data_IF_415351719150
#
_entry.id   IF_415351719150
#
_cell.length_a   1.000
_cell.length_b   1.000
_cell.length_c   1.000
_cell.angle_alpha   90.00
_cell.angle_beta   90.00
_cell.angle_gamma   90.00
#
_symmetry.space_group_name_H-M   'P 1'
#
loop_
_entity.id
_entity.type
_entity.pdbx_description
1 polymer ?
#
# COMPACT_ATOMS: atom_id res chain seq x y z
N UNK A 1 11.30 -11.67 -20.88
CA UNK A 1 10.58 -12.63 -20.05
C UNK A 1 8.73 -12.28 -20.29
N UNK A 2 8.46 -10.84 -21.32
CA UNK A 2 7.08 -11.06 -21.53
C UNK A 2 7.03 -11.10 -23.19
N UNK A 3 8.48 -10.90 -24.02
CA UNK A 3 8.55 -10.96 -25.38
C UNK A 3 8.26 -10.21 -25.88
N UNK A 4 7.80 -8.77 -25.47
CA UNK A 4 7.29 -7.43 -26.42
C UNK A 4 8.37 -6.44 -25.67
N UNK A 5 8.35 -5.76 -26.80
CA UNK A 5 8.78 -4.18 -26.19
C UNK A 5 8.38 -3.28 -25.04
N UNK A 6 9.02 -3.12 -24.31
CA UNK A 6 8.81 -1.90 -23.22
C UNK A 6 7.31 -1.25 -23.69
N UNK A 7 7.13 -0.50 -24.77
CA UNK A 7 6.31 0.62 -25.22
C UNK A 7 5.00 -0.31 -25.73
N UNK A 8 4.94 -1.85 -25.97
CA UNK A 8 4.04 -2.05 -26.14
C UNK A 8 3.08 -2.78 -24.47
N UNK A 9 3.67 -2.25 -23.34
CA UNK A 9 3.29 -3.13 -22.08
C UNK A 9 2.66 -2.08 -21.33
N UNK A 10 1.32 -2.68 -20.33
CA UNK A 10 0.86 -2.24 -19.55
C UNK A 10 1.08 -2.96 -18.20
N UNK A 11 1.77 -2.18 -16.85
CA UNK A 11 2.55 -2.70 -15.93
C UNK A 11 1.90 -2.76 -15.15
N UNK A 12 1.70 -2.73 -13.60
CA UNK A 12 1.52 -2.20 -12.28
C UNK A 12 2.73 -2.84 -11.44
N UNK A 13 3.29 -1.58 -11.52
CA UNK A 13 4.38 -2.23 -9.96
C UNK A 13 4.07 -2.09 -8.55
N UNK A 14 3.86 -2.90 -7.56
CA UNK A 14 3.49 -2.86 -6.54
C UNK A 14 4.94 -2.94 -5.50
N UNK A 15 5.27 -1.30 -4.71
CA UNK A 15 6.07 -1.78 -3.81
C UNK A 15 5.39 -1.95 -2.56
N UNK A 16 5.83 -2.99 -1.73
CA UNK A 16 4.99 -3.29 -0.31
C UNK A 16 5.78 -3.67 0.31
N UNK A 17 6.20 -3.07 1.54
CA UNK A 17 6.83 -2.81 2.55
C UNK A 17 6.22 -1.88 3.90
N UNK A 18 7.69 -1.32 4.93
CA UNK A 18 6.54 -0.39 5.43
C UNK A 18 6.25 0.78 4.84
N UNK A 19 6.96 1.17 3.88
CA UNK A 19 6.21 2.35 2.96
C UNK A 19 5.94 1.36 1.71
N UNK A 20 4.93 1.60 1.22
CA UNK A 20 3.93 1.00 0.08
C UNK A 20 4.02 2.22 -0.70
N UNK A 21 3.42 1.67 -2.51
CA UNK A 21 3.37 2.44 -3.33
C UNK A 21 2.98 1.57 -4.30
N UNK A 22 2.03 2.01 -5.51
CA UNK A 22 1.20 1.52 -6.51
C UNK A 22 1.55 2.08 -7.68
N UNK A 23 2.23 2.08 -8.76
CA UNK A 23 2.06 2.61 -9.84
C UNK A 23 1.37 2.01 -11.27
N UNK A 24 1.07 2.70 -12.01
CA UNK A 24 0.67 2.09 -13.12
C UNK A 24 2.16 3.06 -14.56
N UNK A 25 2.53 1.87 -14.85
CA UNK A 25 3.45 1.91 -16.39
C UNK A 25 2.72 1.96 -17.73
N UNK A 26 2.28 2.54 -18.61
CA UNK A 26 2.25 2.30 -19.88
C UNK A 26 3.23 2.67 -20.78
N UNK A 27 3.56 1.70 -21.52
CA UNK A 27 4.72 2.68 -22.98
C UNK A 27 5.40 2.62 -21.93
N UNK A 28 6.23 2.10 -20.63
CA UNK A 28 7.79 2.35 -20.10
C UNK A 28 7.95 3.84 -19.41
N UNK A 29 6.43 4.29 -19.37
CA UNK A 29 5.93 5.59 -18.71
C UNK A 29 4.85 5.40 -17.92
N UNK A 30 5.55 6.12 -16.32
CA UNK A 30 4.44 6.00 -15.09
C UNK A 30 3.27 7.07 -15.69
N UNK A 31 2.19 6.34 -15.48
CA UNK A 31 0.77 6.91 -16.00
C UNK A 31 0.02 6.94 -14.61
N UNK A 32 0.14 6.98 -13.60
CA UNK A 32 -0.28 6.81 -12.27
C UNK A 32 0.39 6.07 -10.95
N UNK A 33 0.26 6.95 -10.10
CA UNK A 33 0.64 6.56 -8.67
C UNK A 33 -0.08 6.68 -7.63
N UNK A 34 -0.09 5.72 -6.74
CA UNK A 34 -0.46 6.19 -5.57
C UNK A 34 0.02 7.16 -4.09
N UNK A 35 1.21 7.60 -4.66
CA UNK A 35 1.18 8.42 -3.57
C UNK A 35 1.33 9.85 -4.08
N UNK A 36 0.82 10.79 -3.39
CA UNK A 36 0.43 12.12 -3.65
C UNK A 36 1.79 12.98 -3.53
N UNK A 37 1.22 14.21 -3.16
CA UNK A 37 2.47 15.59 -3.14
C UNK A 37 3.65 14.78 -1.43
N UNK A 38 2.65 14.02 -0.85
CA UNK A 38 3.81 12.94 0.21
C UNK A 38 3.90 12.15 0.27
N UNK A 39 4.54 11.08 1.01
CA UNK A 39 4.69 9.71 0.56
C UNK A 39 3.45 9.22 1.78
N UNK A 40 2.66 10.08 1.95
CA UNK A 40 1.59 9.60 2.91
C UNK A 40 0.25 9.29 2.58
N UNK A 41 -0.17 9.15 0.97
CA UNK A 41 -1.38 9.27 0.07
C UNK A 41 -1.19 7.45 -0.05
N UNK A 42 -2.48 6.98 -0.49
CA UNK A 42 -2.55 6.09 -1.16
C UNK A 42 -3.13 4.83 -0.38
N UNK A 43 -2.43 3.66 0.00
CA UNK A 43 -2.16 2.44 0.78
C UNK A 43 -2.42 2.94 2.18
N UNK A 44 -2.51 2.14 3.65
CA UNK A 44 -2.86 1.81 4.66
C UNK A 44 -0.80 1.18 4.63
N UNK A 45 -0.21 2.14 5.47
CA UNK A 45 0.94 1.77 5.25
C UNK A 45 1.60 0.76 7.09
N UNK A 46 2.94 1.05 6.93
CA UNK A 46 3.48 -0.01 8.29
C UNK A 46 2.59 1.32 9.51
N UNK A 47 2.89 2.19 9.02
CA UNK A 47 2.64 3.75 10.34
C UNK A 47 1.43 4.72 9.76
N UNK A 48 1.55 4.98 8.60
CA UNK A 48 1.35 5.49 7.78
C UNK A 48 0.02 5.37 7.55
N UNK A 49 -1.28 6.59 7.44
CA UNK A 49 -2.58 6.56 7.03
C UNK A 49 -3.00 5.47 5.61
N UNK A 50 -2.12 6.18 4.49
CA UNK A 50 -2.87 6.01 3.37
C UNK A 50 -3.69 7.62 3.03
N UNK A 51 -4.88 6.93 2.05
CA UNK A 51 -5.66 7.83 1.66
C UNK A 51 -6.56 7.72 2.82
N UNK A 52 -7.41 8.88 3.10
CA UNK A 52 -8.61 8.94 4.44
C UNK A 52 -9.71 10.40 3.54
N UNK A 53 -10.56 10.55 4.03
CA UNK A 53 -11.45 11.45 4.11
C UNK A 53 -10.99 12.54 5.38
N UNK A 54 -10.01 13.74 4.32
CA UNK A 54 -10.22 15.06 4.90
C UNK A 54 -10.88 15.69 6.18
N UNK A 55 -12.12 15.58 6.01
CA UNK A 55 -12.86 16.21 7.31
C UNK A 55 -12.83 14.94 8.57
N UNK A 56 -12.30 14.23 8.35
CA UNK A 56 -11.86 13.20 10.02
C UNK A 56 -10.52 13.97 10.55
N UNK A 57 -9.99 15.06 9.90
CA UNK A 57 -8.81 15.78 10.53
C UNK A 57 -9.36 16.71 11.55
N UNK A 58 -10.50 17.48 10.86
CA UNK A 58 -11.30 18.80 11.70
C UNK A 58 -11.99 17.79 12.84
N UNK A 59 -12.66 16.92 12.58
CA UNK A 59 -13.22 16.04 13.65
C UNK A 59 -12.29 15.83 15.06
N UNK A 60 -11.39 15.20 14.85
CA UNK A 60 -10.44 14.80 15.70
C UNK A 60 -9.55 15.65 16.03
N UNK A 61 -8.90 16.62 15.81
CA UNK A 61 -8.86 17.84 16.16
C UNK A 61 -9.52 18.61 17.22
N UNK A 62 -10.78 18.89 16.69
CA UNK A 62 -11.79 19.34 17.67
C UNK A 62 -12.03 18.26 19.14
N UNK A 63 -12.00 16.94 18.76
CA UNK A 63 -12.28 16.50 19.76
C UNK A 63 -11.37 15.70 20.35
N UNK A 64 -10.04 15.68 20.03
CA UNK A 64 -8.77 15.56 21.35
C UNK A 64 -8.09 16.56 21.40
N UNK A 65 -8.46 18.23 20.57
CA UNK A 65 -7.53 19.35 21.24
C UNK A 65 -6.34 19.46 20.59
N UNK A 66 -6.25 18.13 19.35
CA UNK A 66 -4.77 18.02 18.47
C UNK A 66 -4.43 19.27 17.78
N UNK A 67 -3.35 19.98 17.72
CA UNK A 67 -2.57 20.69 16.40
C UNK A 67 -2.63 20.11 15.45
N UNK A 68 -2.19 20.78 14.34
CA UNK A 68 -2.00 19.98 13.25
C UNK A 68 -0.45 19.57 12.51
N UNK A 69 0.40 19.89 14.00
CA UNK A 69 1.39 19.17 13.70
C UNK A 69 1.72 17.51 14.51
N UNK A 70 0.96 17.92 15.77
CA UNK A 70 -0.07 16.55 16.40
C UNK A 70 -0.49 15.79 15.58
N UNK A 71 -1.50 15.79 14.74
CA UNK A 71 -2.27 15.31 13.34
C UNK A 71 -1.11 14.73 12.96
N UNK A 72 -0.39 15.58 12.20
CA UNK A 72 0.04 15.09 11.17
C UNK A 72 1.22 14.14 11.78
N UNK A 73 1.79 13.75 12.94
CA UNK A 73 2.13 12.78 13.63
C UNK A 73 1.77 11.39 13.56
N UNK A 74 0.34 11.76 13.91
CA UNK A 74 -0.46 10.62 14.30
C UNK A 74 -0.75 10.16 12.70
N UNK A 75 -0.95 10.49 11.93
CA UNK A 75 -1.11 10.00 10.30
C UNK A 75 0.08 9.22 10.19
N UNK A 76 1.09 10.02 10.23
CA UNK A 76 2.51 9.23 9.50
C UNK A 76 3.05 8.11 10.52
N UNK A 77 3.05 8.35 11.56
CA UNK A 77 3.75 7.14 12.47
C UNK A 77 2.57 6.85 13.66
N UNK A 78 1.75 6.87 13.71
CA UNK A 78 0.50 6.01 14.78
C UNK A 78 -0.75 5.24 13.82
N UNK A 79 -0.55 5.50 12.58
CA UNK A 79 -1.45 5.13 11.92
C UNK A 79 -1.73 4.11 11.13
N UNK A 80 -2.08 3.70 9.77
CA UNK A 80 -1.80 2.14 9.10
C UNK A 80 -2.22 1.39 9.83
N UNK A 81 -1.16 -0.35 9.64
CA UNK A 81 -1.52 -1.60 10.22
C UNK A 81 -1.02 -1.30 11.31
N UNK A 82 -0.52 -0.19 11.99
CA UNK A 82 0.23 -0.19 13.39
C UNK A 82 -0.56 0.19 13.97
N UNK A 83 -2.28 1.14 13.57
CA UNK A 83 -2.75 1.80 14.14
C UNK A 83 -3.70 0.78 14.12
N UNK A 84 -4.62 -0.03 13.03
CA UNK A 84 -5.63 -0.94 13.00
C UNK A 84 -5.13 -1.94 13.63
N UNK A 85 -4.11 -2.60 13.81
CA UNK A 85 -3.88 -3.84 14.53
C UNK A 85 -3.64 -3.93 16.23
N UNK A 86 -2.73 -2.26 16.51
CA UNK A 86 -2.56 -2.09 17.66
C UNK A 86 -1.44 -3.24 17.90
N UNK A 87 -0.77 -3.92 17.18
CA UNK A 87 0.31 -4.59 17.59
C UNK A 87 1.72 -4.40 17.03
N UNK A 88 1.93 -4.47 15.61
CA UNK A 88 3.15 -3.74 15.04
C UNK A 88 3.50 -2.93 13.81
N UNK A 89 3.88 -2.33 13.26
CA UNK A 89 4.24 -1.95 11.85
C UNK A 89 4.86 -2.80 10.86
N UNK A 90 5.34 -3.80 11.37
CA UNK A 90 5.79 -5.62 10.83
C UNK A 90 5.07 -5.82 10.54
N UNK A 91 4.77 -6.44 9.34
CA UNK A 91 4.14 -7.54 8.80
C UNK A 91 4.18 -8.87 9.03
N UNK A 92 5.30 -8.66 9.32
CA UNK A 92 5.64 -10.35 9.99
C UNK A 92 5.07 -11.05 11.22
N UNK A 93 4.96 -9.80 12.16
CA UNK A 93 4.75 -9.70 13.22
C UNK A 93 2.71 -9.64 13.54
N UNK A 94 2.39 -9.68 12.30
CA UNK A 94 0.96 -9.32 12.11
C UNK A 94 0.61 -10.68 11.54
N UNK A 95 1.13 -11.12 10.36
CA UNK A 95 1.27 -12.34 10.09
C UNK A 95 1.11 -13.91 11.34
N UNK A 96 1.93 -13.67 12.12
CA UNK A 96 2.58 -14.18 13.24
C UNK A 96 1.10 -14.16 14.43
N UNK A 97 0.34 -13.08 14.54
CA UNK A 97 -0.34 -12.60 15.36
C UNK A 97 -1.93 -12.99 15.39
N UNK A 98 -1.99 -13.23 13.90
CA UNK A 98 -3.36 -13.14 13.34
C UNK A 98 -3.33 -14.96 13.17
N UNK A 99 -2.19 -15.73 12.96
CA UNK A 99 -2.21 -16.88 12.97
C UNK A 99 -2.29 -17.41 14.45
N UNK A 100 -2.39 -16.79 15.38
CA UNK A 100 -2.54 -17.39 17.22
C UNK A 100 -3.71 -16.74 17.43
N UNK A 101 -4.27 -15.88 16.46
CA UNK A 101 -6.18 -16.16 16.33
C UNK A 101 -6.58 -14.67 16.52
N UNK A 102 -4.89 -13.31 16.44
CA UNK A 102 -5.41 -12.19 16.79
C UNK A 102 -6.15 -11.34 15.73
N UNK A 103 -7.51 -10.82 15.90
CA UNK A 103 -8.44 -10.75 15.01
C UNK A 103 -8.51 -9.10 14.60
N UNK A 104 -7.47 -8.27 15.25
CA UNK A 104 -6.93 -6.96 14.86
C UNK A 104 -5.91 -6.97 13.85
N UNK A 105 -4.91 -8.13 14.41
CA UNK A 105 -3.86 -8.39 12.93
C UNK A 105 -4.75 -8.80 12.02
N UNK A 106 -5.38 -10.00 11.64
CA UNK A 106 -5.99 -10.47 10.50
C UNK A 106 -6.67 -9.03 9.89
N UNK A 107 -7.58 -8.35 10.66
CA UNK A 107 -8.10 -7.01 9.69
C UNK A 107 -6.98 -6.06 9.59
N UNK A 108 -6.30 -5.86 9.96
CA UNK A 108 -5.40 -4.90 9.39
C UNK A 108 -4.65 -5.45 8.06
N UNK A 109 -3.91 -7.23 7.89
CA UNK A 109 -3.75 -7.44 6.87
C UNK A 109 -4.77 -7.20 5.43
N UNK A 110 -5.86 -7.63 6.08
CA UNK A 110 -7.14 -7.74 5.10
C UNK A 110 -7.52 -6.36 4.70
N UNK A 111 -7.06 -5.20 5.63
CA UNK A 111 -7.42 -3.58 5.06
C UNK A 111 -6.53 -3.30 4.01
N UNK A 112 -5.33 -3.74 4.74
CA UNK A 112 -4.25 -3.49 3.19
C UNK A 112 -4.29 -4.05 2.09
N UNK A 113 -4.58 -5.22 2.38
CA UNK A 113 -4.54 -6.49 0.87
C UNK A 113 -5.82 -5.48 0.29
N UNK A 114 -6.59 -5.32 0.38
CA UNK A 114 -8.14 -4.92 0.02
C UNK A 114 -7.91 -3.59 -0.55
N UNK A 115 -6.55 -2.59 0.03
CA UNK A 115 -6.44 -1.23 -0.77
C UNK A 115 -5.78 -1.78 -1.53
N UNK A 116 -4.63 -2.31 -1.63
CA UNK A 116 -3.73 -2.82 -2.84
C UNK A 116 -4.53 -3.36 -4.00
N UNK A 117 -5.41 -4.02 -3.67
CA UNK A 117 -6.10 -4.80 -4.23
C UNK A 117 -7.28 -3.77 -5.50
N UNK A 118 -7.61 -2.76 -4.21
CA UNK A 118 -8.59 -1.65 -5.02
C UNK A 118 -8.03 -0.77 -6.24
N UNK A 119 -6.70 -0.32 -5.82
CA UNK A 119 -5.43 0.19 -7.06
C UNK A 119 -4.98 -0.35 -7.91
N UNK A 120 -4.85 -1.81 -7.85
CA UNK A 120 -4.66 -2.79 -9.19
C UNK A 120 -5.74 -2.16 -9.90
N UNK A 121 -6.73 -2.61 -9.77
CA UNK A 121 -8.32 -2.67 -10.13
C UNK A 121 -8.49 -1.18 -11.37
N UNK A 122 -8.31 0.21 -10.33
CA UNK A 122 -7.98 1.23 -10.62
C UNK A 122 -7.08 1.62 -11.82
N UNK A 123 -5.61 1.07 -11.31
CA UNK A 123 -4.98 1.67 -12.55
C UNK A 123 -4.91 0.31 -13.85
N UNK A 124 -5.64 -0.99 -13.71
CA UNK A 124 -5.65 -1.78 -14.93
C UNK A 124 -7.14 -1.18 -15.93
N UNK A 125 -8.05 0.03 -15.06
CA UNK A 125 -9.12 0.45 -15.48
C UNK A 125 -8.67 1.60 -15.91
N UNK A 126 -7.90 2.42 -15.79
CA UNK A 126 -6.99 3.44 -16.03
C UNK A 126 -6.56 3.14 -17.31
N UNK A 127 -5.85 2.25 -17.71
CA UNK A 127 -4.63 2.04 -18.71
C UNK A 127 -5.77 1.51 -19.60
N UNK A 128 -6.73 0.66 -19.77
CA UNK A 128 -7.24 -0.14 -20.07
C UNK A 128 -7.12 -1.33 -20.34
N UNK A 129 -6.17 -2.09 -19.46
CA UNK A 129 -5.69 -3.44 -19.21
C UNK A 129 -4.29 -3.49 -18.41
N UNK A 130 -4.39 -4.73 -18.41
CA UNK A 130 -2.41 -4.70 -17.76
C UNK A 130 -2.20 -6.48 -18.31
N UNK A 131 -0.63 -6.17 -18.53
CA UNK A 131 -0.09 -7.18 -19.00
C UNK A 131 1.06 -8.38 -18.05
N UNK A 132 1.48 -6.98 -17.15
CA UNK A 132 1.82 -8.01 -15.94
C UNK A 132 1.49 -6.98 -14.61
N UNK A 133 1.41 -7.48 -13.36
CA UNK A 133 1.85 -6.84 -12.11
C UNK A 133 3.26 -7.76 -11.92
N UNK A 134 4.07 -6.57 -11.26
CA UNK A 134 5.02 -6.52 -10.98
C UNK A 134 5.22 -6.46 -8.85
N UNK A 135 5.13 -7.37 -8.32
CA UNK A 135 5.19 -7.32 -6.99
C UNK A 135 6.97 -7.25 -6.05
N UNK A 136 7.15 -6.10 -5.50
CA UNK A 136 8.20 -6.18 -4.97
C UNK A 136 7.68 -5.93 -3.13
N UNK A 137 8.13 -7.37 -2.90
CA UNK A 137 7.60 -7.38 -1.37
C UNK A 137 8.87 -7.12 -0.22
N UNK A 138 9.38 -6.52 0.23
CA UNK A 138 10.67 -6.39 0.91
C UNK A 138 10.48 -6.92 2.41
N UNK A 139 11.26 -8.33 2.23
CA UNK A 139 11.38 -8.93 3.76
C UNK A 139 12.38 -8.40 4.06
N UNK A 140 12.56 -7.89 5.26
CA UNK A 140 13.25 -7.27 6.11
C UNK A 140 14.80 -7.60 6.11
N UNK A 141 14.86 -8.52 5.70
CA UNK A 141 16.23 -9.28 6.07
C UNK A 141 17.64 -9.00 4.48
N UNK A 142 18.59 -8.99 5.19
CA UNK A 142 19.54 -8.74 3.86
C UNK A 142 19.88 -9.42 3.39
N UNK A 143 19.40 -9.51 1.83
CA UNK A 143 19.79 -10.24 0.40
C UNK A 143 18.10 -10.30 0.18
N UNK A 144 18.44 -9.67 -1.30
CA UNK A 144 17.19 -9.56 -1.89
C UNK A 144 16.41 -10.60 -1.92
N UNK A 145 15.20 -10.35 -1.61
CA UNK A 145 13.59 -11.37 -1.54
C UNK A 145 13.36 -11.47 -3.50
N UNK A 146 12.58 -12.48 -3.45
CA UNK A 146 12.50 -12.55 -4.73
C UNK A 146 11.70 -11.82 -5.41
N UNK A 147 12.05 -10.92 -6.00
CA UNK A 147 10.46 -10.26 -7.20
C UNK A 147 9.54 -11.15 -7.72
N UNK A 148 8.46 -11.55 -7.02
CA UNK A 148 7.44 -11.76 -7.93
C UNK A 148 6.33 -10.86 -8.91
N UNK A 149 6.67 -11.93 -10.19
CA UNK A 149 5.76 -11.08 -11.43
C UNK A 149 4.57 -11.80 -11.94
N UNK A 150 3.49 -11.69 -11.55
CA UNK A 150 2.40 -12.19 -11.31
C UNK A 150 1.91 -12.12 -13.48
N UNK A 151 1.75 -12.76 -14.03
CA UNK A 151 1.21 -12.79 -15.52
C UNK A 151 -0.13 -12.62 -15.54
N UNK A 152 -1.06 -12.31 -16.44
CA UNK A 152 -2.34 -12.40 -17.13
C UNK A 152 -2.26 -13.91 -16.82
N UNK A 153 -3.80 -14.77 -16.49
CA UNK A 153 -3.69 -15.81 -16.75
C UNK A 153 -4.88 -16.00 -17.64
N UNK A 154 -4.76 -16.28 -18.96
CA UNK A 154 -5.93 -16.18 -20.25
C UNK A 154 -7.22 -16.32 -19.48
#
# INVERSE_FOLDING_TARGET
MLGKPIEELKIITCHLGNGSSVAAVDGGKSVDTSMGFTPLAGVPMGTRAGDLDAGILEYLMGKHGYDMKEMMTILNKKSGVLGISGVSSDFRDLENAAKEGNQRAELALEAFQYSVKKLVGAYAAAMGGVDAIVVWYQPWERGGGPHRVYRRCG
#
